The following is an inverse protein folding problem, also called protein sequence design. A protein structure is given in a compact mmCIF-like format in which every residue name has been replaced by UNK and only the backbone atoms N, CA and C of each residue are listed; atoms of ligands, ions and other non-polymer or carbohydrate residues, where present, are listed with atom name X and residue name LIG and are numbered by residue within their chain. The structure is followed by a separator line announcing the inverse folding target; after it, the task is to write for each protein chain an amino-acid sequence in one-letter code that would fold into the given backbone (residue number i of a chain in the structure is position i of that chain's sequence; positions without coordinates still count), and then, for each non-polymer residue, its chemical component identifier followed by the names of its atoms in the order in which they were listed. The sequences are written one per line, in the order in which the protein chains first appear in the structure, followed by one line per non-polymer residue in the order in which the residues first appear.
data_IF_489710034915
#
_entry.id   IF_489710034915
#
_cell.length_a   1.000
_cell.length_b   1.000
_cell.length_c   1.000
_cell.angle_alpha   90.00
_cell.angle_beta   90.00
_cell.angle_gamma   90.00
#
_symmetry.space_group_name_H-M   'P 1'
#
loop_
_entity.id
_entity.type
_entity.pdbx_description
1 polymer ?
#
# COMPACT_ATOMS: atom_id res chain seq x y z
N UNK A 1 26.83 -20.50 9.82
CA UNK A 1 26.85 -19.35 8.89
C UNK A 1 25.51 -18.74 8.71
N UNK A 2 25.08 -17.54 9.33
CA UNK A 2 23.78 -16.96 8.14
C UNK A 2 24.13 -16.04 8.52
N UNK A 3 24.11 -15.56 7.18
CA UNK A 3 24.43 -13.93 6.75
C UNK A 3 23.21 -12.70 7.03
N UNK A 4 23.76 -11.81 7.39
CA UNK A 4 22.77 -10.56 8.08
C UNK A 4 22.65 -9.72 6.92
N UNK A 5 21.33 -9.69 6.19
CA UNK A 5 20.82 -8.54 5.01
C UNK A 5 20.58 -7.39 5.80
N UNK A 6 21.64 -6.53 6.14
CA UNK A 6 21.79 -5.15 6.60
C UNK A 6 21.12 -4.14 5.17
N UNK A 7 20.04 -3.91 5.91
CA UNK A 7 19.07 -2.60 5.44
C UNK A 7 19.88 -1.58 4.74
N UNK A 8 19.55 -0.88 4.06
CA UNK A 8 20.48 0.62 3.31
C UNK A 8 19.64 1.88 3.82
N UNK A 9 18.91 1.70 5.41
CA UNK A 9 18.41 2.81 5.62
C UNK A 9 19.28 3.87 7.03
N UNK A 10 20.38 3.01 7.33
CA UNK A 10 21.10 3.63 8.81
C UNK A 10 21.73 4.43 8.61
N UNK A 11 22.14 5.24 7.50
CA UNK A 11 23.16 6.20 7.90
C UNK A 11 23.18 7.53 7.02
N UNK A 12 21.39 8.29 7.92
CA UNK A 12 21.91 9.58 8.05
C UNK A 12 21.09 10.38 9.17
N UNK A 13 21.67 11.30 9.78
CA UNK A 13 20.55 11.66 11.07
C UNK A 13 20.09 13.25 10.12
N UNK A 14 19.04 13.68 10.92
CA UNK A 14 17.71 14.09 10.30
C UNK A 14 18.15 15.21 10.08
N UNK A 15 19.27 16.19 10.65
CA UNK A 15 19.85 17.51 10.84
C UNK A 15 20.77 17.85 9.00
N UNK A 16 20.55 17.00 8.01
CA UNK A 16 21.50 17.03 7.23
C UNK A 16 20.83 17.09 6.18
N UNK A 17 19.38 17.32 5.91
CA UNK A 17 18.03 17.40 4.76
C UNK A 17 18.31 18.70 4.42
N UNK A 18 18.29 19.29 5.48
CA UNK A 18 17.81 21.22 5.64
C UNK A 18 19.08 21.87 4.75
N UNK A 19 20.62 21.48 4.58
CA UNK A 19 21.41 21.99 3.89
C UNK A 19 21.50 21.58 2.58
N UNK A 20 21.28 20.80 1.94
CA UNK A 20 20.92 21.11 0.56
C UNK A 20 19.34 21.80 -0.10
N UNK A 21 18.09 21.79 0.80
CA UNK A 21 17.51 22.67 0.35
C UNK A 21 17.79 24.36 0.51
N UNK A 22 17.99 24.94 -0.86
CA UNK A 22 17.78 26.23 -1.03
C UNK A 22 16.72 27.00 -0.07
N UNK A 23 17.55 28.18 0.18
CA UNK A 23 16.26 28.71 0.65
C UNK A 23 14.52 29.01 -0.60
N UNK A 24 13.66 29.04 -0.26
CA UNK A 24 12.38 29.57 -1.02
C UNK A 24 12.20 30.70 -1.17
N UNK A 25 12.49 31.53 -1.96
CA UNK A 25 11.61 33.18 -2.32
C UNK A 25 10.40 32.71 -2.94
N UNK A 26 9.74 32.85 -1.86
CA UNK A 26 8.14 33.59 -2.29
C UNK A 26 7.64 34.30 -3.11
N UNK A 27 7.18 33.38 -4.36
CA UNK A 27 5.96 34.18 -5.25
C UNK A 27 4.75 33.67 -5.41
N UNK A 28 3.76 34.16 -4.32
CA UNK A 28 2.64 34.08 -4.71
C UNK A 28 1.98 34.49 -6.09
N UNK A 29 1.35 33.90 -7.16
CA UNK A 29 0.65 34.09 -8.04
C UNK A 29 -0.24 32.92 -8.48
N UNK A 30 -1.94 33.45 -8.06
CA UNK A 30 -2.90 32.61 -8.06
C UNK A 30 -3.46 32.49 -9.85
N UNK A 31 -3.90 31.27 -9.97
CA UNK A 31 -4.63 30.93 -11.22
C UNK A 31 -4.87 29.61 -11.26
N UNK A 32 -5.65 28.92 -11.26
CA UNK A 32 -6.55 27.74 -11.48
C UNK A 32 -5.62 27.19 -12.60
N UNK A 33 -4.95 25.46 -12.15
CA UNK A 33 -3.88 24.50 -12.66
C UNK A 33 -4.08 23.70 -12.95
N UNK A 34 -5.84 22.88 -13.57
CA UNK A 34 -6.00 21.22 -14.31
C UNK A 34 -4.60 21.05 -15.20
N UNK A 35 -4.52 21.89 -15.96
CA UNK A 35 -3.65 21.91 -17.37
C UNK A 35 -1.98 20.97 -17.10
N UNK A 36 -1.35 22.01 -15.96
CA UNK A 36 -0.11 21.23 -16.01
C UNK A 36 0.77 19.88 -14.99
N UNK A 37 -0.05 19.89 -14.30
CA UNK A 37 -0.59 18.46 -13.41
C UNK A 37 -0.58 17.58 -14.11
N UNK A 38 -1.32 17.02 -15.19
CA UNK A 38 -1.31 15.62 -15.70
C UNK A 38 0.06 15.39 -16.65
N UNK A 39 0.25 16.46 -17.27
CA UNK A 39 1.56 16.39 -18.04
C UNK A 39 2.64 16.34 -17.03
N UNK A 40 2.51 16.30 -15.61
CA UNK A 40 3.86 15.94 -14.73
C UNK A 40 3.74 14.16 -14.24
N UNK A 41 2.58 14.08 -13.83
CA UNK A 41 2.43 12.57 -13.66
C UNK A 41 2.78 11.63 -15.19
N UNK A 42 2.60 12.19 -16.44
CA UNK A 42 2.76 11.85 -17.73
C UNK A 42 4.60 11.35 -17.64
N UNK A 43 5.16 12.43 -17.48
CA UNK A 43 6.84 12.44 -17.30
C UNK A 43 7.48 11.59 -16.24
N UNK A 44 6.42 11.63 -15.16
CA UNK A 44 7.17 11.49 -14.06
C UNK A 44 7.25 9.53 -14.47
N UNK A 45 5.97 8.65 -15.21
CA UNK A 45 5.73 7.52 -15.46
C UNK A 45 6.82 7.02 -16.36
N UNK A 46 7.13 8.00 -17.29
CA UNK A 46 7.89 8.39 -18.54
C UNK A 46 9.69 7.73 -17.90
N UNK A 47 9.66 8.90 -17.12
CA UNK A 47 11.38 8.70 -16.44
C UNK A 47 11.55 7.50 -15.59
N UNK A 48 10.30 6.81 -14.83
CA UNK A 48 10.66 5.79 -13.71
C UNK A 48 9.35 4.60 -14.17
N UNK A 49 9.91 3.64 -14.85
CA UNK A 49 8.85 2.59 -15.36
C UNK A 49 8.23 1.80 -13.94
N UNK A 50 9.27 1.68 -12.77
CA UNK A 50 8.98 1.15 -11.66
C UNK A 50 7.49 1.92 -11.19
N UNK A 51 6.91 2.80 -11.63
CA UNK A 51 5.80 3.84 -11.49
C UNK A 51 4.74 3.72 -12.38
N UNK A 52 4.59 2.63 -12.91
CA UNK A 52 3.10 3.08 -14.30
C UNK A 52 2.23 2.42 -13.20
N UNK A 53 2.49 1.72 -12.28
CA UNK A 53 1.01 0.88 -11.72
C UNK A 53 0.86 1.68 -10.48
N UNK A 54 1.80 3.33 -10.24
CA UNK A 54 1.34 4.37 -9.69
C UNK A 54 -0.44 5.01 -9.48
N UNK A 55 -1.20 4.60 -8.63
CA UNK A 55 -2.70 5.50 -9.31
C UNK A 55 -2.40 6.78 -9.24
N UNK A 56 -3.34 7.60 -10.00
CA UNK A 56 -3.85 8.32 -10.10
C UNK A 56 -3.95 9.60 -9.06
N UNK A 57 -4.79 8.94 -8.31
CA UNK A 57 -5.24 9.29 -6.63
C UNK A 57 -4.72 8.19 -5.61
N UNK A 58 -4.72 9.05 -4.32
CA UNK A 58 -4.53 7.99 -3.26
C UNK A 58 -6.22 8.07 -2.72
N UNK A 59 -6.76 6.88 -2.20
CA UNK A 59 -8.46 6.56 -1.71
C UNK A 59 -7.81 7.25 -0.43
N UNK A 60 -9.38 7.80 0.00
CA UNK A 60 -9.87 8.34 1.11
C UNK A 60 -9.75 7.39 2.15
N UNK A 61 -9.83 6.58 2.06
CA UNK A 61 -9.29 5.00 3.33
C UNK A 61 -8.09 5.00 4.05
N UNK A 62 -6.96 5.51 2.94
CA UNK A 62 -5.90 5.16 3.42
C UNK A 62 -5.37 6.26 4.03
N UNK A 63 -6.08 7.10 3.84
CA UNK A 63 -5.30 8.95 4.68
C UNK A 63 -6.02 9.11 6.04
N UNK A 64 -5.24 9.62 6.68
CA UNK A 64 -5.16 10.12 8.27
C UNK A 64 -7.08 11.07 8.37
N UNK A 65 -7.92 10.42 9.09
CA UNK A 65 -9.06 11.56 9.58
C UNK A 65 -10.25 11.28 8.55
N UNK A 66 -11.42 12.38 8.71
CA UNK A 66 -12.58 11.66 8.15
C UNK A 66 -12.70 12.32 6.57
N UNK A 67 -11.72 12.09 6.05
CA UNK A 67 -11.37 12.22 4.80
C UNK A 67 -12.04 11.12 3.74
N UNK A 68 -12.88 11.79 3.34
CA UNK A 68 -13.79 11.51 2.28
C UNK A 68 -13.79 10.93 0.82
N UNK A 69 -12.90 12.03 0.06
CA UNK A 69 -12.59 12.26 -1.05
C UNK A 69 -11.06 11.74 -1.40
N UNK A 70 -10.89 11.05 -2.44
CA UNK A 70 -9.64 10.57 -3.32
C UNK A 70 -8.71 11.25 -3.28
N UNK A 71 -7.35 11.81 -2.97
CA UNK A 71 -6.51 12.43 -2.82
C UNK A 71 -5.57 12.28 -3.81
N UNK A 72 -5.86 13.42 -5.18
CA UNK A 72 -4.28 13.39 -6.18
C UNK A 72 -3.22 13.32 -6.13
N UNK A 73 -3.00 12.35 -6.38
CA UNK A 73 -1.29 12.00 -5.86
C UNK A 73 -0.59 13.03 -6.77
N UNK A 74 -0.49 13.98 -7.39
CA UNK A 74 0.22 15.24 -7.59
C UNK A 74 -0.29 16.26 -6.54
N UNK A 75 -0.98 16.31 -5.83
CA UNK A 75 -0.84 16.74 -4.51
C UNK A 75 -0.99 16.16 -3.28
N UNK A 76 -0.70 15.22 -3.62
CA UNK A 76 0.22 14.35 -2.32
C UNK A 76 0.92 14.94 -1.94
N UNK A 77 1.26 14.76 -0.50
CA UNK A 77 2.84 15.16 0.72
C UNK A 77 3.58 13.84 0.69
N UNK A 78 4.46 13.60 0.97
CA UNK A 78 5.43 12.77 1.41
C UNK A 78 4.79 11.91 1.99
N UNK A 79 3.98 13.00 3.36
CA UNK A 79 3.47 12.20 4.29
C UNK A 79 2.15 11.43 4.09
N UNK A 80 1.55 12.19 3.23
CA UNK A 80 0.39 11.45 2.52
C UNK A 80 0.96 10.32 1.87
N UNK A 81 1.87 10.01 1.31
CA UNK A 81 2.18 9.17 0.75
C UNK A 81 2.97 8.34 1.91
N UNK A 82 3.23 8.02 2.55
CA UNK A 82 3.72 7.12 3.90
C UNK A 82 2.41 6.79 4.63
N UNK A 83 1.54 7.51 5.09
CA UNK A 83 0.36 7.07 5.25
C UNK A 83 -0.61 5.80 4.47
N UNK A 84 -0.66 6.29 3.24
CA UNK A 84 -0.92 5.30 2.20
C UNK A 84 -0.55 3.70 2.13
N UNK A 85 1.03 4.27 1.81
CA UNK A 85 1.65 2.79 1.67
C UNK A 85 1.32 1.53 3.08
N UNK A 86 1.33 2.69 4.62
CA UNK A 86 0.91 1.68 5.42
C UNK A 86 -0.46 0.92 5.66
N UNK A 87 -1.17 2.07 4.94
CA UNK A 87 -2.96 1.33 4.90
C UNK A 87 -2.74 0.17 3.68
N UNK A 88 -2.03 0.65 2.89
CA UNK A 88 -2.22 -0.34 1.55
C UNK A 88 -1.53 -1.51 1.82
N UNK A 89 -0.38 -1.24 3.08
CA UNK A 89 0.28 -2.94 3.73
C UNK A 89 -0.53 -3.31 4.58
N UNK A 90 -1.42 -2.64 5.18
CA UNK A 90 -2.72 -3.55 6.07
C UNK A 90 -3.81 -3.98 5.02
N UNK A 91 -3.82 -3.61 3.81
CA UNK A 91 -4.93 -4.36 3.04
C UNK A 91 -4.40 -5.88 2.66
N UNK A 92 -3.06 -5.78 2.31
CA UNK A 92 -2.61 -6.74 1.94
C UNK A 92 -2.25 -7.59 2.65
N UNK A 93 -1.87 -7.42 3.98
CA UNK A 93 -1.48 -8.38 5.07
C UNK A 93 -3.28 -9.11 5.66
N UNK A 94 -4.22 -8.39 5.46
CA UNK A 94 -5.58 -8.55 6.00
C UNK A 94 -6.27 -9.57 4.52
N UNK A 95 -5.53 -9.32 3.03
CA UNK A 95 -6.05 -10.41 2.29
C UNK A 95 -5.13 -11.65 2.41
N UNK A 96 -3.54 -11.75 2.54
CA UNK A 96 -3.09 -12.90 3.28
C UNK A 96 -3.73 -13.67 4.19
N UNK A 97 -3.82 -13.20 5.65
CA UNK A 97 -4.69 -13.53 6.02
C UNK A 97 -5.65 -13.94 5.92
N UNK A 98 -6.78 -13.65 5.45
CA UNK A 98 -8.26 -14.37 4.79
C UNK A 98 -7.33 -15.26 3.48
N UNK A 99 -6.67 -15.59 2.45
CA UNK A 99 -6.54 -16.30 1.83
C UNK A 99 -5.95 -18.07 2.76
N UNK A 100 -4.98 -17.73 3.59
CA UNK A 100 -4.36 -18.58 4.55
C UNK A 100 -5.43 -19.03 5.51
N UNK A 101 -6.49 -18.44 5.64
CA UNK A 101 -7.85 -19.01 6.56
C UNK A 101 -8.61 -20.24 5.79
N UNK A 102 -8.87 -19.55 4.38
CA UNK A 102 -9.60 -20.34 3.69
C UNK A 102 -8.73 -21.47 3.11
N UNK A 103 -7.34 -21.28 2.78
CA UNK A 103 -6.45 -22.71 2.82
C UNK A 103 -6.18 -23.49 3.58
N UNK A 104 -6.89 -23.01 4.84
CA UNK A 104 -6.53 -24.06 6.25
C UNK A 104 -7.89 -24.91 6.04
N UNK A 105 -9.18 -24.00 6.34
CA UNK A 105 -10.69 -24.51 6.08
C UNK A 105 -10.48 -25.45 5.16
N UNK A 106 -9.84 -25.65 3.45
CA UNK A 106 -10.20 -26.14 2.80
C UNK A 106 -9.21 -27.47 3.10
N UNK A 107 -8.14 -27.52 3.79
CA UNK A 107 -7.35 -28.25 4.51
C UNK A 107 -7.56 -29.49 5.18
N UNK A 108 -8.63 -28.69 6.50
CA UNK A 108 -9.20 -29.57 7.40
C UNK A 108 -10.58 -30.05 6.82
N UNK A 109 -10.96 -29.69 6.05
CA UNK A 109 -12.28 -30.27 5.14
C UNK A 109 -11.61 -31.80 4.47
N UNK A 110 -11.14 -31.43 3.67
CA UNK A 110 -10.06 -32.55 2.89
C UNK A 110 -9.66 -33.59 3.57
N UNK A 111 -8.88 -33.55 5.12
CA UNK A 111 -8.42 -34.21 5.96
C UNK A 111 -9.64 -35.02 6.58
N UNK A 112 -10.90 -34.64 6.58
CA UNK A 112 -11.95 -34.96 6.87
C UNK A 112 -12.49 -36.03 5.83
N UNK A 113 -11.82 -35.93 4.71
CA UNK A 113 -12.98 -36.63 3.88
C UNK A 113 -13.23 -36.25 2.59
N UNK A 114 -13.84 -34.66 2.62
CA UNK A 114 -14.60 -33.88 2.16
C UNK A 114 -14.51 -34.32 0.53
N UNK A 115 -15.69 -34.48 -0.83
CA UNK A 115 -15.55 -34.23 -1.67
C UNK A 115 -15.85 -32.58 -2.43
N UNK A 116 -16.11 -32.26 -3.42
CA UNK A 116 -16.06 -31.23 -3.92
C UNK A 116 -17.27 -29.90 -3.96
N UNK A 117 -17.85 -31.25 -3.43
CA UNK A 117 -19.40 -30.54 -3.77
C UNK A 117 -19.73 -30.45 -2.34
N UNK A 118 -19.08 -31.03 -0.97
CA UNK A 118 -19.27 -30.80 0.09
C UNK A 118 -19.54 -29.60 0.77
N UNK A 119 -20.21 -29.66 1.81
CA UNK A 119 -20.16 -28.23 3.01
C UNK A 119 -18.67 -27.89 3.03
N UNK A 120 -17.75 -27.14 3.09
CA UNK A 120 -16.92 -27.06 4.01
C UNK A 120 -16.19 -27.24 5.20
N UNK A 121 -17.11 -25.95 6.12
CA UNK A 121 -17.44 -25.79 7.56
C UNK A 121 -17.74 -27.60 7.99
N UNK A 122 -18.87 -28.14 7.26
CA UNK A 122 -19.52 -28.96 8.22
C UNK A 122 -18.33 -30.07 8.21
N UNK A 123 -17.71 -30.18 7.06
CA UNK A 123 -16.53 -31.50 6.64
C UNK A 123 -15.55 -31.12 7.66
N UNK A 124 -15.21 -30.44 7.69
CA UNK A 124 -14.51 -29.41 8.62
C UNK A 124 -14.34 -29.98 10.27
N UNK A 125 -15.88 -29.49 10.31
CA UNK A 125 -15.81 -29.80 12.29
C UNK A 125 -16.49 -31.44 12.08
N UNK A 126 -16.39 -31.91 11.39
CA UNK A 126 -17.06 -33.71 11.39
C UNK A 126 -14.93 -33.93 11.98
N UNK A 127 -13.81 -33.59 11.66
CA UNK A 127 -12.29 -33.46 11.54
C UNK A 127 -12.37 -33.59 13.85
N UNK A 128 -12.87 -32.07 13.98
CA UNK A 128 -12.65 -31.74 15.03
C UNK A 128 -12.71 -32.64 16.46
N UNK A 129 -13.85 -33.48 16.36
CA UNK A 129 -14.34 -34.73 17.26
C UNK A 129 -13.94 -35.94 16.80
N UNK A 130 -13.05 -36.26 16.24
CA UNK A 130 -12.43 -37.43 15.71
C UNK A 130 -11.07 -37.66 16.18
#
# INVERSE_FOLDING_TARGET
MRAVLAWIGDWLPPSLYFAIAGKPTETATSEPLPARLPNLMARLRRAFHSLDDLPDAIPAPWREGNETEPLLIELATIDDVAFAVVAANADVSAAIRRSSALERLHRLAREAGALGTDRAVDAALKREGR
#
